data_IF_165234636091
#
_entry.id   IF_165234636091
#
_cell.length_a   1.000
_cell.length_b   1.000
_cell.length_c   1.000
_cell.angle_alpha   90.00
_cell.angle_beta   90.00
_cell.angle_gamma   90.00
#
_symmetry.space_group_name_H-M   'P 1'
#
loop_
_entity.id
_entity.type
_entity.pdbx_description
1 polymer ?
#
# COMPACT_ATOMS: atom_id res chain seq x y z
N UNK A 1 14.37 48.22 -9.85
CA UNK A 1 14.94 47.77 -9.22
C UNK A 1 15.10 48.03 -7.65
N UNK A 2 13.82 47.05 -7.04
CA UNK A 2 13.97 46.74 -5.71
C UNK A 2 13.15 45.27 -5.46
N UNK A 3 13.52 44.31 -4.88
CA UNK A 3 13.12 43.09 -4.66
C UNK A 3 12.18 43.12 -3.61
N UNK A 4 11.29 42.54 -3.55
CA UNK A 4 10.52 41.57 -3.06
C UNK A 4 10.21 41.10 -1.64
N UNK A 5 9.43 40.64 -1.15
CA UNK A 5 9.66 40.02 0.09
C UNK A 5 7.76 39.49 0.26
N UNK A 6 7.25 39.02 -0.47
CA UNK A 6 6.11 37.71 -0.43
C UNK A 6 6.89 36.59 0.45
N UNK A 7 6.79 36.79 1.75
CA UNK A 7 6.91 35.46 2.54
C UNK A 7 5.75 34.46 2.60
N UNK A 8 6.07 33.84 1.37
CA UNK A 8 5.34 32.49 1.23
C UNK A 8 6.04 31.20 2.32
N UNK A 9 5.46 31.12 3.49
CA UNK A 9 5.49 30.19 4.35
C UNK A 9 5.90 28.76 3.39
N UNK A 10 6.93 28.23 3.25
CA UNK A 10 7.20 26.69 2.65
C UNK A 10 7.25 26.13 4.40
N UNK A 11 5.77 25.46 4.49
CA UNK A 11 5.80 24.47 5.54
C UNK A 11 6.41 23.24 4.73
N UNK A 12 7.69 22.73 5.11
CA UNK A 12 8.37 21.83 4.99
C UNK A 12 7.88 20.86 4.83
N UNK A 13 7.18 20.69 3.61
CA UNK A 13 6.93 18.66 3.18
C UNK A 13 8.05 18.27 2.61
N UNK A 14 8.72 17.65 3.56
CA UNK A 14 10.01 17.07 3.57
C UNK A 14 9.69 16.15 2.54
N UNK A 15 10.26 16.39 0.83
CA UNK A 15 10.26 15.35 -0.28
C UNK A 15 10.19 13.96 0.78
N UNK A 16 9.47 13.04 0.26
CA UNK A 16 9.65 11.20 0.64
C UNK A 16 11.08 11.00 0.06
N UNK A 17 11.65 10.93 1.58
CA UNK A 17 13.21 10.75 0.78
C UNK A 17 13.52 9.44 0.45
N UNK A 18 14.50 9.35 -0.80
CA UNK A 18 13.95 8.84 -1.75
C UNK A 18 14.62 7.34 -1.37
N UNK A 19 14.32 6.46 -1.41
CA UNK A 19 14.37 5.26 -0.26
C UNK A 19 15.69 4.39 -0.88
N UNK A 20 16.64 3.92 -0.54
CA UNK A 20 17.81 3.79 -1.09
C UNK A 20 17.09 2.03 -2.18
N UNK A 21 18.60 2.37 -3.15
CA UNK A 21 17.77 1.48 -3.87
C UNK A 21 17.82 -0.28 -3.28
N UNK A 22 19.04 -0.30 -2.62
CA UNK A 22 19.52 -1.45 -1.82
C UNK A 22 18.83 -2.49 -0.99
N UNK A 23 18.09 -0.41 -0.09
CA UNK A 23 16.69 -1.08 0.37
C UNK A 23 15.58 -1.82 -0.30
N UNK A 24 15.38 -0.98 -1.36
CA UNK A 24 13.94 -1.62 -1.88
C UNK A 24 14.78 -2.95 -2.32
N UNK A 25 15.60 -3.41 -3.11
CA UNK A 25 16.11 -4.56 -3.20
C UNK A 25 15.95 -5.69 -2.07
N UNK A 26 16.41 -5.54 -0.78
CA UNK A 26 16.38 -5.98 0.25
C UNK A 26 14.89 -6.81 0.91
N UNK A 27 14.18 -5.30 0.83
CA UNK A 27 12.39 -5.70 0.88
C UNK A 27 11.57 -6.71 -0.21
N UNK A 28 11.99 -6.40 -1.58
CA UNK A 28 11.81 -7.42 -2.24
C UNK A 28 11.86 -8.98 -2.06
N UNK A 29 13.54 -8.80 -1.81
CA UNK A 29 14.27 -10.19 -1.15
C UNK A 29 13.63 -10.64 -0.21
N UNK A 30 12.60 -9.93 1.02
CA UNK A 30 12.85 -10.04 2.12
C UNK A 30 10.72 -10.37 1.80
N UNK A 31 9.95 -10.12 1.10
CA UNK A 31 8.51 -10.42 0.35
C UNK A 31 8.74 -11.61 -0.03
N UNK A 32 9.29 -12.83 -0.23
CA UNK A 32 9.50 -14.13 -0.46
C UNK A 32 10.45 -15.13 0.35
N UNK A 33 10.64 -14.46 1.50
CA UNK A 33 11.17 -15.27 2.12
C UNK A 33 10.07 -16.49 2.85
N UNK A 34 11.12 -17.65 2.73
CA UNK A 34 10.36 -18.70 3.77
C UNK A 34 10.06 -18.34 5.34
N UNK A 35 10.61 -17.59 5.65
CA UNK A 35 10.53 -16.85 7.03
C UNK A 35 9.41 -16.07 7.30
N UNK A 36 8.51 -16.30 8.05
CA UNK A 36 6.88 -15.91 8.18
C UNK A 36 7.21 -14.83 8.75
N UNK A 37 7.95 -14.35 9.62
CA UNK A 37 8.40 -13.03 10.43
C UNK A 37 9.03 -12.32 9.27
N UNK A 38 9.36 -12.24 8.48
CA UNK A 38 10.38 -11.73 8.06
C UNK A 38 10.02 -11.25 6.88
N UNK A 39 8.61 -12.38 6.39
CA UNK A 39 8.19 -12.38 4.74
C UNK A 39 6.86 -11.29 5.52
N UNK A 40 6.19 -11.21 6.75
CA UNK A 40 5.05 -10.10 7.39
C UNK A 40 5.69 -9.22 7.61
N UNK A 41 6.74 -9.01 8.09
CA UNK A 41 7.21 -7.69 8.03
C UNK A 41 7.43 -6.66 7.31
N UNK A 42 8.02 -7.48 6.02
CA UNK A 42 8.29 -6.68 4.42
C UNK A 42 6.90 -6.61 3.86
N UNK A 43 5.92 -7.23 4.13
CA UNK A 43 4.67 -6.63 3.74
C UNK A 43 3.84 -5.22 4.47
N UNK A 44 4.18 -5.58 5.59
CA UNK A 44 3.95 -3.89 6.81
C UNK A 44 4.74 -2.90 6.00
N UNK A 45 6.40 -3.02 5.73
CA UNK A 45 7.12 -2.29 5.56
C UNK A 45 6.97 -1.36 4.28
N UNK A 46 6.65 -2.25 3.43
CA UNK A 46 6.12 -1.94 1.68
C UNK A 46 5.14 -1.12 1.83
N UNK A 47 4.05 -1.16 2.44
CA UNK A 47 3.05 -0.49 2.95
C UNK A 47 3.26 0.71 3.50
N UNK A 48 3.74 1.17 4.63
CA UNK A 48 4.10 2.09 5.80
C UNK A 48 5.07 3.12 4.63
N UNK A 49 6.13 2.42 4.11
CA UNK A 49 6.79 2.95 3.57
C UNK A 49 6.97 3.78 2.06
N UNK A 50 5.72 2.97 1.45
CA UNK A 50 4.83 3.75 0.37
C UNK A 50 5.50 3.08 -1.41
N UNK A 51 6.06 1.91 -0.97
CA UNK A 51 6.98 1.10 -2.02
C UNK A 51 6.24 0.41 -3.54
N UNK A 52 6.21 0.92 -4.28
CA UNK A 52 5.41 0.91 -5.66
C UNK A 52 6.03 -0.14 -6.12
N UNK A 53 7.04 -0.11 -6.36
CA UNK A 53 7.96 -1.50 -6.45
C UNK A 53 7.43 -2.80 -6.10
N UNK A 54 6.94 -2.59 -4.83
CA UNK A 54 6.53 -4.19 -4.23
C UNK A 54 5.15 -4.30 -4.71
N UNK A 55 4.05 -3.21 -5.01
CA UNK A 55 2.81 -3.69 -5.13
C UNK A 55 2.47 -5.01 -6.04
N UNK A 56 3.49 -5.43 -6.94
CA UNK A 56 2.89 -7.02 -7.76
C UNK A 56 3.45 -7.88 -6.84
N UNK A 57 4.31 -8.10 -5.74
CA UNK A 57 3.96 -8.97 -5.11
C UNK A 57 3.43 -9.25 -3.90
N UNK A 58 2.68 -7.81 -3.53
CA UNK A 58 1.63 -7.62 -2.41
C UNK A 58 0.38 -8.31 -3.20
N UNK A 59 0.27 -8.10 -5.18
CA UNK A 59 -0.85 -8.77 -5.39
C UNK A 59 -0.83 -10.34 -5.61
N UNK A 60 0.16 -10.80 -5.54
CA UNK A 60 0.34 -12.20 -5.48
C UNK A 60 -0.09 -12.74 -4.40
N UNK A 61 0.47 -12.14 -3.15
CA UNK A 61 0.37 -12.52 -2.19
C UNK A 61 -1.53 -12.45 -2.14
N UNK A 62 -1.72 -11.47 -1.92
CA UNK A 62 -3.58 -11.79 -2.40
C UNK A 62 -4.03 -13.14 -3.15
N UNK A 63 -3.55 -12.82 -4.27
CA UNK A 63 -4.34 -14.06 -5.02
C UNK A 63 -3.72 -15.58 -4.83
N UNK A 64 -2.23 -15.84 -3.94
CA UNK A 64 -1.80 -17.36 -4.07
C UNK A 64 -1.06 -17.68 -2.29
N UNK A 65 -1.39 -16.42 -1.88
CA UNK A 65 -1.12 -16.41 -0.08
C UNK A 65 -2.37 -17.81 0.61
N UNK A 66 -1.83 -18.42 1.83
CA UNK A 66 -2.37 -19.16 2.31
C UNK A 66 -3.36 -18.28 3.87
N UNK A 67 -1.62 -18.01 4.22
CA UNK A 67 -2.11 -16.93 5.44
C UNK A 67 -3.63 -15.59 5.49
N UNK A 68 -4.33 -15.95 6.14
CA UNK A 68 -4.99 -14.86 6.25
C UNK A 68 -4.87 -13.38 6.51
N UNK A 69 -4.17 -13.75 7.97
CA UNK A 69 -3.15 -12.30 8.17
C UNK A 69 -2.08 -11.43 7.36
N UNK A 70 -1.27 -12.74 6.46
CA UNK A 70 -0.66 -11.81 5.64
C UNK A 70 -1.49 -11.16 4.49
N UNK A 71 -2.56 -12.33 3.64
CA UNK A 71 -3.78 -11.38 2.69
C UNK A 71 -3.88 -10.18 3.57
N UNK A 72 -5.02 -9.75 4.37
CA UNK A 72 -5.43 -8.61 5.15
C UNK A 72 -4.12 -7.80 4.93
N UNK A 73 -2.85 -7.83 5.75
CA UNK A 73 -1.89 -7.05 5.66
C UNK A 73 -1.75 -6.68 4.32
N UNK A 74 -1.47 -7.39 3.41
CA UNK A 74 -1.18 -7.05 1.94
C UNK A 74 -2.03 -5.81 1.32
N UNK A 75 -3.25 -6.31 1.21
CA UNK A 75 -4.32 -5.43 1.01
C UNK A 75 -4.32 -3.73 1.72
N UNK A 76 -3.93 -3.76 3.47
CA UNK A 76 -3.81 -2.74 3.44
C UNK A 76 -2.48 -1.83 3.22
N UNK A 77 -1.48 -2.56 2.74
CA UNK A 77 -0.14 -1.81 2.06
C UNK A 77 -0.60 -1.58 0.38
N UNK A 78 -1.33 -2.25 -0.04
CA UNK A 78 -1.39 -1.95 -1.77
C UNK A 78 -2.67 -0.72 -1.53
N UNK A 79 -3.61 -0.76 -0.26
CA UNK A 79 -4.33 0.88 0.23
C UNK A 79 -3.36 1.99 0.51
N UNK A 80 -2.17 1.88 1.05
CA UNK A 80 -0.95 2.91 1.66
C UNK A 80 -0.49 3.49 0.94
N UNK A 81 -0.22 2.06 -0.51
CA UNK A 81 0.74 2.80 -1.48
C UNK A 81 -0.06 3.55 -2.57
N UNK A 82 -1.58 2.96 -2.60
CA UNK A 82 -2.60 3.93 -3.61
C UNK A 82 -2.39 2.92 -4.72
N UNK A 83 -2.28 1.42 -4.75
CA UNK A 83 -2.23 0.75 -5.76
C UNK A 83 -4.01 0.27 -6.33
N UNK A 84 -4.42 0.92 -7.02
CA UNK A 84 -5.98 1.15 -8.05
C UNK A 84 -5.70 -0.52 -8.76
N UNK A 85 -4.42 -0.71 -9.10
CA UNK A 85 -5.07 -2.56 -9.61
C UNK A 85 -5.06 -3.18 -8.44
N UNK A 86 -4.49 -3.56 -7.66
CA UNK A 86 -4.46 -4.04 -6.50
C UNK A 86 -5.75 -3.87 -5.64
N UNK A 87 -6.43 -2.39 -5.34
CA UNK A 87 -7.44 -2.49 -5.08
C UNK A 87 -8.92 -2.95 -5.79
N UNK A 88 -8.75 -3.07 -6.83
CA UNK A 88 -9.84 -3.84 -8.42
C UNK A 88 -9.43 -5.61 -7.71
N UNK A 89 -8.21 -5.89 -7.51
CA UNK A 89 -8.35 -7.11 -7.19
C UNK A 89 -8.71 -7.42 -6.18
N UNK A 90 -8.58 -6.85 -4.65
CA UNK A 90 -9.12 -7.38 -3.45
C UNK A 90 -10.65 -7.52 -3.73
N UNK A 91 -11.08 -6.55 -4.77
CA UNK A 91 -12.67 -6.42 -4.71
C UNK A 91 -13.22 -7.17 -5.28
N UNK A 92 -12.31 -8.19 -6.16
CA UNK A 92 -12.72 -9.00 -7.23
C UNK A 92 -12.48 -10.29 -5.88
N UNK A 93 -11.64 -10.27 -5.72
CA UNK A 93 -11.12 -11.66 -4.81
C UNK A 93 -12.39 -11.80 -3.33
N UNK A 94 -12.82 -10.96 -3.13
CA UNK A 94 -14.05 -11.10 -1.52
C UNK A 94 -15.07 -11.48 -2.34
N UNK A 95 -15.17 -11.91 -3.14
CA UNK A 95 -16.55 -13.08 -4.01
C UNK A 95 -16.29 -14.18 -3.43
N UNK A 96 -15.26 -14.57 -3.67
CA UNK A 96 -14.42 -16.22 -3.71
C UNK A 96 -13.85 -16.22 -2.45
N UNK A 97 -13.53 -15.26 -1.58
CA UNK A 97 -13.20 -15.51 -0.30
C UNK A 97 -14.07 -16.04 0.97
N UNK A 98 -13.32 -17.21 1.16
CA UNK A 98 -14.12 -17.89 2.39
C UNK A 98 -13.96 -17.44 3.87
N UNK A 99 -13.05 -17.40 3.97
CA UNK A 99 -12.54 -16.75 5.23
C UNK A 99 -13.40 -15.46 5.53
N UNK A 100 -14.75 -15.18 5.92
CA UNK A 100 -15.24 -14.17 6.52
C UNK A 100 -14.51 -13.00 6.83
N UNK A 101 -13.01 -13.44 7.97
CA UNK A 101 -12.34 -11.69 8.51
C UNK A 101 -11.78 -11.26 6.99
N UNK A 102 -11.12 -12.22 6.72
CA UNK A 102 -10.40 -11.74 5.31
C UNK A 102 -11.31 -10.90 4.01
N UNK A 103 -12.28 -11.51 4.19
CA UNK A 103 -13.97 -11.18 3.15
C UNK A 103 -14.40 -9.63 3.71
N UNK A 104 -14.25 -9.40 4.85
CA UNK A 104 -14.33 -8.24 5.00
C UNK A 104 -14.07 -6.89 5.46
N UNK A 105 -12.39 -7.69 5.75
CA UNK A 105 -11.05 -6.76 5.64
C UNK A 105 -11.44 -5.93 4.08
N UNK A 106 -10.58 -7.10 3.29
CA UNK A 106 -11.13 -6.61 1.76
C UNK A 106 -12.04 -6.07 1.38
N UNK A 107 -13.11 -5.73 1.49
CA UNK A 107 -14.24 -4.59 1.07
C UNK A 107 -14.34 -3.92 1.87
N UNK A 108 -13.63 -3.47 2.83
CA UNK A 108 -13.62 -2.31 3.50
C UNK A 108 -12.68 -1.45 3.50
N UNK A 109 -11.38 -2.12 3.14
CA UNK A 109 -10.59 -1.32 2.88
C UNK A 109 -10.99 -0.76 1.24
N UNK A 110 -11.33 -1.94 0.03
CA UNK A 110 -11.66 -1.11 -1.19
C UNK A 110 -12.97 0.01 -1.46
N UNK A 111 -13.33 -0.36 -0.22
CA UNK A 111 -14.68 0.82 -0.10
C UNK A 111 -14.03 2.18 0.50
N UNK A 112 -13.24 2.17 1.23
CA UNK A 112 -12.45 3.23 1.64
C UNK A 112 -11.35 3.58 0.84
N UNK A 113 -11.03 3.50 -0.27
CA UNK A 113 -10.06 3.96 -0.98
C UNK A 113 -10.89 4.45 -2.32
N UNK A 114 -11.95 4.20 -2.73
CA UNK A 114 -13.00 4.88 -3.22
C UNK A 114 -13.41 5.68 -2.80
N UNK A 115 -13.89 5.57 -1.81
CA UNK A 115 -14.06 6.90 -0.62
C UNK A 115 -13.64 8.22 -0.64
N UNK A 116 -12.16 7.61 -0.41
CA UNK A 116 -10.94 8.87 -0.51
C UNK A 116 -10.41 9.52 -1.88
N UNK A 117 -10.68 8.66 -2.86
CA UNK A 117 -10.68 9.26 -4.42
C UNK A 117 -11.54 9.90 -4.49
N UNK A 118 -13.22 9.90 -4.10
CA UNK A 118 -14.01 10.46 -4.60
C UNK A 118 -13.88 11.97 -3.62
N UNK A 119 -13.46 12.20 -1.98
CA UNK A 119 -13.07 13.16 -1.89
C UNK A 119 -12.24 14.08 -2.23
N UNK A 120 -11.07 13.50 -2.85
CA UNK A 120 -10.03 14.44 -3.53
C UNK A 120 -10.69 14.86 -4.78
N UNK A 121 -11.41 14.10 -5.59
CA UNK A 121 -11.86 14.48 -6.58
C UNK A 121 -13.08 15.57 -6.29
N UNK A 122 -13.81 15.65 -5.18
CA UNK A 122 -14.64 16.53 -5.08
C UNK A 122 -14.39 17.91 -4.33
N UNK A 123 -13.24 17.72 -3.98
CA UNK A 123 -12.42 19.31 -3.30
C UNK A 123 -11.79 20.17 -4.49
N UNK A 124 -11.98 20.13 -5.67
CA UNK A 124 -11.29 20.53 -6.84
C UNK A 124 -12.72 20.95 -7.68
#
# INVERSE_FOLDING_TARGET
MTLALTLTATLNAQEPSKIDAKAVKNLKAALVSENDGVRTSAIYMAGLYRIDDAAEMLRNEIKNGKDGYTKKLAALSLYRIGDAEGINLIKKMAKFEQDKEVKRMYLAIADQYYTDMKNVLASH
#
